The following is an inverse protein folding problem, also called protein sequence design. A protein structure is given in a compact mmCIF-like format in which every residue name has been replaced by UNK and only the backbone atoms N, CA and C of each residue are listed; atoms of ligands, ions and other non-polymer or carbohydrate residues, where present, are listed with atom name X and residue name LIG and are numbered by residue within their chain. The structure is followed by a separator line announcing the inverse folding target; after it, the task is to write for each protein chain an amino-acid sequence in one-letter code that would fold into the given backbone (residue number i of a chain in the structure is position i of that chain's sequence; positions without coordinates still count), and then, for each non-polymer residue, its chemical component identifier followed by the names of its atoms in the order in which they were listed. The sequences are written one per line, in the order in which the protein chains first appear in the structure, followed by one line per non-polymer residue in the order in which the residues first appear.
data_IF_310895258011
#
_entry.id   IF_310895258011
#
_cell.length_a   1.000
_cell.length_b   1.000
_cell.length_c   1.000
_cell.angle_alpha   90.00
_cell.angle_beta   90.00
_cell.angle_gamma   90.00
#
_symmetry.space_group_name_H-M   'P 1'
#
loop_
_entity.id
_entity.type
_entity.pdbx_description
1 polymer ?
#
# COMPACT_ATOMS: atom_id res chain seq x y z
N UNK A 1 -18.86 6.74 -24.20
CA UNK A 1 -19.59 6.38 -23.07
C UNK A 1 -19.95 4.96 -23.48
N UNK A 2 -20.42 4.08 -24.15
CA UNK A 2 -20.12 2.86 -24.33
C UNK A 2 -19.01 1.78 -24.20
N UNK A 3 -17.93 2.53 -24.18
CA UNK A 3 -16.46 1.66 -23.84
C UNK A 3 -16.35 1.89 -22.52
N UNK A 4 -16.87 2.88 -21.78
CA UNK A 4 -16.33 3.28 -20.55
C UNK A 4 -17.55 2.48 -19.26
N UNK A 5 -18.57 2.28 -20.05
CA UNK A 5 -19.25 1.34 -19.44
C UNK A 5 -19.01 -0.21 -19.86
N UNK A 6 -18.24 -0.36 -20.89
CA UNK A 6 -17.69 -2.27 -21.05
C UNK A 6 -16.90 -2.26 -20.10
N UNK A 7 -15.57 -0.96 -19.46
CA UNK A 7 -14.97 -1.39 -18.60
C UNK A 7 -14.90 -1.68 -17.12
N UNK A 8 -16.24 -0.84 -16.64
CA UNK A 8 -17.01 -0.40 -15.87
C UNK A 8 -18.09 -1.75 -15.46
N UNK A 9 -18.09 -2.43 -16.42
CA UNK A 9 -18.76 -4.08 -15.99
C UNK A 9 -17.77 -5.04 -16.03
N UNK A 10 -16.84 -4.68 -16.80
CA UNK A 10 -15.79 -5.62 -16.10
C UNK A 10 -15.10 -5.76 -14.88
N UNK A 11 -15.27 -4.92 -13.92
CA UNK A 11 -14.92 -4.29 -13.35
C UNK A 11 -15.50 -4.55 -12.13
N UNK A 12 -16.90 -4.33 -12.43
CA UNK A 12 -17.87 -4.88 -11.69
C UNK A 12 -18.00 -6.70 -11.18
N UNK A 13 -17.89 -7.26 -12.39
CA UNK A 13 -17.87 -8.76 -12.33
C UNK A 13 -16.60 -9.01 -11.47
N UNK A 14 -15.51 -8.88 -11.42
CA UNK A 14 -14.70 -9.04 -10.57
C UNK A 14 -14.42 -8.83 -9.48
N UNK A 15 -15.81 -7.81 -8.49
CA UNK A 15 -15.97 -7.43 -7.55
C UNK A 15 -17.16 -8.04 -6.95
N UNK A 16 -17.64 -8.63 -7.68
CA UNK A 16 -18.86 -9.79 -7.42
C UNK A 16 -18.53 -11.29 -7.08
N UNK A 17 -17.22 -11.69 -7.92
CA UNK A 17 -16.57 -13.04 -7.68
C UNK A 17 -15.73 -13.48 -6.33
N UNK A 18 -15.20 -11.63 -5.75
CA UNK A 18 -14.45 -11.53 -4.10
C UNK A 18 -15.47 -11.65 -3.30
N UNK A 19 -16.38 -11.12 -3.05
CA UNK A 19 -17.46 -11.16 -2.20
C UNK A 19 -18.46 -12.25 -1.31
N UNK A 20 -17.74 -13.90 -2.84
CA UNK A 20 -18.33 -14.84 -1.98
C UNK A 20 -17.27 -15.91 -1.75
N UNK A 21 -15.72 -15.20 -1.87
CA UNK A 21 -14.64 -16.13 -0.88
C UNK A 21 -14.58 -15.55 0.82
N UNK A 22 -15.38 -14.18 1.00
CA UNK A 22 -14.99 -14.46 2.28
C UNK A 22 -16.19 -15.14 3.57
N UNK A 23 -17.15 -15.79 2.86
CA UNK A 23 -18.06 -16.25 3.54
C UNK A 23 -17.99 -18.02 3.57
N UNK A 24 -16.48 -18.75 3.48
CA UNK A 24 -16.61 -20.26 3.60
C UNK A 24 -15.38 -20.37 4.37
N UNK A 25 -15.30 -20.82 5.39
CA UNK A 25 -14.42 -21.12 6.41
C UNK A 25 -13.05 -21.49 6.20
N UNK A 26 -12.28 -22.18 7.48
CA UNK A 26 -10.44 -21.78 7.16
C UNK A 26 -10.23 -23.33 6.24
N UNK A 27 -10.91 -24.20 6.03
CA UNK A 27 -10.24 -25.19 4.50
C UNK A 27 -10.31 -24.81 3.55
N UNK A 28 -9.89 -23.65 3.07
CA UNK A 28 -9.63 -22.82 1.68
C UNK A 28 -8.21 -22.51 2.03
N UNK A 29 -7.90 -22.07 3.24
CA UNK A 29 -6.53 -21.60 2.43
C UNK A 29 -5.09 -22.82 2.92
N UNK A 30 -5.67 -24.01 3.37
CA UNK A 30 -5.10 -25.55 2.97
C UNK A 30 -4.58 -25.54 1.58
N UNK A 31 -5.77 -24.98 0.86
CA UNK A 31 -5.92 -25.76 -0.66
C UNK A 31 -5.43 -24.47 -1.48
N UNK A 32 -5.93 -23.19 -1.31
CA UNK A 32 -4.46 -22.82 -1.92
C UNK A 32 -2.98 -22.27 -1.80
N UNK A 33 -2.52 -22.86 -0.10
CA UNK A 33 -1.35 -23.25 -0.07
C UNK A 33 -0.79 -24.22 -0.98
N UNK A 34 -1.63 -25.41 -0.84
CA UNK A 34 -0.96 -26.22 -1.50
C UNK A 34 -1.31 -26.29 -3.20
N UNK A 35 -1.73 -25.22 -3.84
CA UNK A 35 -1.93 -25.34 -5.28
C UNK A 35 -0.78 -24.31 -5.78
N UNK A 36 -0.29 -23.42 -4.66
CA UNK A 36 0.87 -22.02 -4.96
C UNK A 36 2.41 -23.04 -4.43
N UNK A 37 2.13 -24.33 -3.83
CA UNK A 37 3.23 -25.29 -3.46
C UNK A 37 3.45 -26.25 -5.02
N UNK A 38 2.03 -26.59 -5.12
CA UNK A 38 2.70 -27.70 -6.24
C UNK A 38 2.79 -26.56 -7.72
N UNK A 39 2.21 -25.53 -8.20
CA UNK A 39 3.15 -24.50 -9.15
C UNK A 39 4.59 -24.10 -8.70
N UNK A 40 4.81 -23.65 -7.44
CA UNK A 40 6.02 -23.71 -7.20
C UNK A 40 7.20 -24.81 -7.98
N UNK A 41 6.70 -26.12 -7.39
CA UNK A 41 7.35 -27.24 -7.70
C UNK A 41 7.27 -27.75 -9.44
N UNK A 42 6.46 -27.30 -10.21
CA UNK A 42 5.84 -27.28 -11.33
C UNK A 42 6.92 -26.22 -12.56
N UNK A 43 7.47 -25.43 -11.60
CA UNK A 43 8.51 -23.94 -12.03
C UNK A 43 9.61 -24.89 -11.95
N UNK A 44 9.95 -25.10 -11.11
CA UNK A 44 11.24 -25.84 -10.55
C UNK A 44 11.74 -27.09 -11.31
N UNK A 45 11.12 -27.79 -11.98
CA UNK A 45 10.57 -28.86 -12.69
C UNK A 45 10.96 -28.57 -14.07
N UNK A 46 10.45 -27.62 -14.48
CA UNK A 46 11.08 -27.12 -15.93
C UNK A 46 12.08 -26.16 -15.76
N UNK A 47 12.74 -25.66 -14.62
CA UNK A 47 14.28 -24.86 -14.85
C UNK A 47 15.01 -25.99 -14.80
N UNK A 48 14.50 -27.06 -14.16
CA UNK A 48 15.88 -28.01 -13.99
C UNK A 48 16.17 -28.84 -15.43
N UNK A 49 15.17 -28.78 -16.55
CA UNK A 49 15.72 -29.50 -17.53
C UNK A 49 16.08 -28.63 -18.77
N UNK A 50 16.35 -27.21 -18.71
CA UNK A 50 16.65 -26.21 -19.56
C UNK A 50 17.95 -25.70 -18.58
N UNK A 51 19.36 -26.32 -18.81
CA UNK A 51 20.37 -25.45 -18.25
C UNK A 51 20.57 -24.83 -19.39
N UNK A 52 20.37 -22.98 -19.15
CA UNK A 52 21.11 -22.61 -19.96
C UNK A 52 22.62 -22.60 -20.46
N UNK A 53 23.29 -22.94 -21.46
CA UNK A 53 24.39 -22.83 -21.82
C UNK A 53 24.33 -21.25 -21.98
N UNK A 54 25.02 -20.60 -20.92
CA UNK A 54 25.42 -19.19 -20.41
C UNK A 54 26.82 -18.89 -21.22
N UNK A 55 26.75 -18.85 -22.55
CA UNK A 55 27.70 -18.23 -23.02
C UNK A 55 26.87 -16.89 -23.31
N UNK A 56 26.70 -15.74 -23.07
CA UNK A 56 27.75 -14.83 -23.68
C UNK A 56 27.35 -13.77 -22.08
N UNK A 57 28.67 -13.32 -22.23
CA UNK A 57 28.85 -12.17 -21.33
C UNK A 57 28.58 -11.20 -22.21
N UNK A 58 27.29 -10.71 -22.15
CA UNK A 58 27.17 -9.55 -23.20
C UNK A 58 27.59 -8.13 -22.42
N UNK A 59 28.67 -7.17 -22.45
CA UNK A 59 29.18 -6.28 -22.02
C UNK A 59 27.68 -5.14 -21.52
N UNK A 60 27.52 -5.41 -20.71
CA UNK A 60 26.72 -4.32 -20.08
C UNK A 60 27.47 -3.04 -19.71
N UNK A 61 29.03 -3.37 -20.28
CA UNK A 61 29.73 -1.74 -19.90
C UNK A 61 29.15 -0.88 -21.23
N UNK A 62 28.49 -0.39 -20.52
CA UNK A 62 28.00 1.30 -21.16
C UNK A 62 26.80 1.93 -21.75
N UNK A 63 25.41 0.97 -21.40
CA UNK A 63 24.74 1.45 -21.47
C UNK A 63 23.98 1.68 -20.12
N UNK A 64 23.90 3.41 -20.71
CA UNK A 64 22.73 3.79 -19.25
C UNK A 64 21.40 3.41 -18.69
N UNK A 65 21.64 3.00 -17.13
CA UNK A 65 20.38 2.10 -16.38
C UNK A 65 19.16 2.43 -17.15
N UNK A 66 18.77 3.65 -17.73
CA UNK A 66 17.85 4.14 -17.91
C UNK A 66 16.91 3.57 -19.29
N UNK A 67 18.13 3.51 -20.03
CA UNK A 67 18.04 2.74 -21.58
C UNK A 67 18.09 1.30 -21.75
N UNK A 68 18.57 0.65 -20.38
CA UNK A 68 18.55 -0.72 -20.34
C UNK A 68 17.24 -1.47 -20.04
N UNK A 69 16.81 -0.19 -19.15
CA UNK A 69 15.12 -0.57 -18.06
C UNK A 69 14.11 -0.56 -19.24
N UNK A 70 14.14 0.62 -20.38
CA UNK A 70 13.61 0.81 -21.25
C UNK A 70 13.21 -0.66 -22.33
N UNK A 71 14.74 -0.71 -22.75
CA UNK A 71 14.80 -2.15 -23.51
C UNK A 71 14.25 -3.10 -22.63
N UNK A 72 14.39 -3.72 -21.76
CA UNK A 72 13.38 -5.03 -20.84
C UNK A 72 11.94 -4.51 -20.80
N UNK A 73 11.59 -3.56 -20.67
CA UNK A 73 10.29 -2.47 -21.02
C UNK A 73 9.41 -3.17 -21.87
N UNK A 74 10.10 -3.03 -23.27
CA UNK A 74 9.71 -3.06 -24.48
C UNK A 74 10.09 -4.96 -24.91
N UNK A 75 10.98 -5.35 -24.26
CA UNK A 75 11.16 -6.87 -24.81
C UNK A 75 10.15 -7.38 -23.85
N UNK A 76 9.36 -7.02 -22.68
CA UNK A 76 8.70 -8.13 -21.76
C UNK A 76 7.41 -7.73 -22.57
N UNK A 77 7.25 -6.97 -23.64
CA UNK A 77 5.65 -6.64 -24.43
C UNK A 77 5.27 -5.22 -23.82
N UNK A 78 5.02 -4.50 -24.20
CA UNK A 78 4.49 -3.16 -23.82
C UNK A 78 3.40 -3.35 -23.14
N UNK A 79 2.15 -3.99 -23.77
CA UNK A 79 0.66 -4.04 -23.65
C UNK A 79 0.84 -4.68 -22.13
N UNK A 80 1.36 -5.28 -21.70
CA UNK A 80 1.29 -6.44 -20.56
C UNK A 80 2.27 -5.78 -19.25
N UNK A 81 3.42 -4.95 -19.65
CA UNK A 81 4.29 -4.01 -18.97
C UNK A 81 3.67 -3.00 -18.18
N UNK A 82 2.83 -2.56 -19.40
CA UNK A 82 1.93 -1.25 -18.59
C UNK A 82 1.39 -1.21 -17.78
N UNK A 83 0.15 -2.17 -17.61
CA UNK A 83 -0.64 -2.54 -16.38
C UNK A 83 0.26 -2.26 -15.22
N UNK A 84 0.97 -3.05 -14.94
CA UNK A 84 2.14 -3.34 -13.63
C UNK A 84 3.02 -1.79 -13.62
N UNK A 85 3.77 -1.23 -14.71
CA UNK A 85 3.87 0.13 -14.59
C UNK A 85 3.19 0.84 -13.64
N UNK A 86 2.12 1.37 -14.52
CA UNK A 86 0.80 1.39 -13.88
C UNK A 86 0.27 1.93 -12.43
N UNK A 87 0.49 0.25 -12.04
CA UNK A 87 -0.06 0.37 -10.79
C UNK A 87 1.43 0.54 -9.97
N UNK A 88 2.77 0.33 -10.17
CA UNK A 88 3.87 0.74 -9.57
C UNK A 88 4.04 2.80 -9.30
N UNK A 89 3.58 3.29 -10.55
CA UNK A 89 3.23 5.13 -10.59
C UNK A 89 2.42 4.77 -9.49
N UNK A 90 0.86 4.96 -9.58
CA UNK A 90 -0.17 5.04 -8.71
C UNK A 90 0.12 4.48 -7.44
N UNK A 91 0.38 3.27 -6.96
CA UNK A 91 0.77 3.17 -5.80
C UNK A 91 2.02 3.78 -4.98
N UNK A 92 2.98 4.34 -5.98
CA UNK A 92 3.92 5.42 -5.47
C UNK A 92 3.69 6.75 -5.20
N UNK A 93 2.28 7.30 -6.09
CA UNK A 93 1.87 8.44 -5.68
C UNK A 93 1.24 8.35 -4.08
N UNK A 94 0.47 6.98 -4.18
CA UNK A 94 -0.19 7.27 -2.83
C UNK A 94 0.60 7.21 -1.89
N UNK A 95 1.69 6.00 -1.84
CA UNK A 95 2.85 6.17 -0.98
C UNK A 95 3.23 7.29 -0.45
N UNK A 96 3.91 8.21 -1.35
CA UNK A 96 4.38 9.52 -1.21
C UNK A 96 3.51 10.83 -0.46
N UNK A 97 1.98 11.00 -0.90
CA UNK A 97 0.95 11.68 -0.46
C UNK A 97 0.85 11.34 1.20
N UNK A 98 0.95 10.00 1.59
CA UNK A 98 0.54 9.33 3.03
C UNK A 98 2.06 9.83 3.54
N UNK A 99 3.19 9.88 3.44
CA UNK A 99 4.68 10.22 3.63
C UNK A 99 4.74 11.39 4.33
N UNK A 100 3.69 12.18 3.48
CA UNK A 100 4.03 13.62 3.06
C UNK A 100 3.00 14.39 4.14
N UNK A 101 1.32 13.56 4.37
CA UNK A 101 0.52 13.82 5.16
C UNK A 101 0.80 13.28 6.43
N UNK A 102 1.50 12.57 6.88
CA UNK A 102 2.58 12.33 7.76
C UNK A 102 3.19 12.85 8.74
N UNK A 103 4.13 13.48 7.56
CA UNK A 103 4.99 14.08 7.86
C UNK A 103 4.72 15.41 8.56
N UNK A 104 3.54 16.21 7.85
CA UNK A 104 3.03 18.01 8.55
C UNK A 104 2.09 17.60 9.27
N UNK A 105 1.90 16.22 9.85
CA UNK A 105 0.89 16.06 10.52
C UNK A 105 1.23 16.29 11.90
N UNK A 106 3.06 15.75 12.31
CA UNK A 106 3.77 15.62 13.20
C UNK A 106 3.92 17.34 14.12
N UNK A 107 3.67 17.42 15.17
CA UNK A 107 3.82 18.74 16.15
C UNK A 107 4.95 18.27 16.97
N UNK A 108 5.67 19.52 17.94
CA UNK A 108 6.14 19.18 18.90
C UNK A 108 5.40 18.86 19.62
N UNK A 109 4.92 17.78 20.48
CA UNK A 109 3.99 17.36 21.28
C UNK A 109 4.38 18.06 22.56
N UNK A 110 5.64 18.18 22.94
CA UNK A 110 6.11 18.92 24.37
C UNK A 110 5.73 20.34 24.46
N UNK A 111 6.29 21.04 23.41
CA UNK A 111 5.66 22.30 23.12
C UNK A 111 4.18 22.75 23.07
N UNK A 112 3.43 21.86 22.54
CA UNK A 112 2.01 22.39 22.32
C UNK A 112 1.31 21.81 23.49
N UNK A 113 1.72 20.79 24.68
CA UNK A 113 1.08 20.59 25.60
C UNK A 113 1.70 21.80 26.90
N UNK A 114 3.14 22.47 26.68
CA UNK A 114 3.24 23.50 28.48
C UNK A 114 2.07 24.77 27.44
N UNK A 115 2.14 25.27 25.78
CA UNK A 115 1.88 26.08 25.70
C UNK A 115 -0.24 26.08 25.94
N UNK A 116 -0.80 24.94 25.85
CA UNK A 116 -1.73 24.72 26.12
C UNK A 116 -2.26 24.40 27.52
N UNK A 117 -1.35 24.09 28.40
CA UNK A 117 -1.66 24.23 29.66
C UNK A 117 -0.89 25.65 30.41
N UNK A 118 -0.51 26.56 29.98
CA UNK A 118 0.00 27.66 30.13
C UNK A 118 -1.46 28.62 29.71
N UNK A 119 -2.09 28.34 28.43
CA UNK A 119 -2.91 29.15 28.07
C UNK A 119 -4.26 28.82 29.33
N UNK A 120 -4.24 27.37 29.58
CA UNK A 120 -5.20 27.01 30.54
C UNK A 120 -5.07 27.48 31.89
N UNK A 121 -3.77 27.76 32.44
CA UNK A 121 -3.99 28.73 33.56
C UNK A 121 -3.57 30.06 33.25
N UNK A 122 -3.89 30.57 32.41
CA UNK A 122 -3.33 32.36 32.37
C UNK A 122 -5.42 32.95 31.64
N UNK A 123 -5.87 32.00 30.89
CA UNK A 123 -6.71 32.56 30.57
C UNK A 123 -8.77 31.50 30.31
N UNK A 124 -8.12 30.44 30.67
CA UNK A 124 -8.90 29.32 31.32
C UNK A 124 -9.22 28.59 29.93
N UNK A 125 -10.12 27.71 30.17
CA UNK A 125 -10.74 26.35 28.91
C UNK A 125 -10.89 26.87 27.74
N UNK A 126 -11.11 28.39 27.27
CA UNK A 126 -11.86 28.99 26.31
C UNK A 126 -10.47 29.48 25.80
N UNK A 127 -9.29 29.66 26.03
CA UNK A 127 -8.27 30.23 26.01
C UNK A 127 -7.18 28.90 25.50
N UNK A 128 -7.25 27.70 26.62
CA UNK A 128 -6.69 26.79 25.89
C UNK A 128 -7.41 25.98 24.29
N UNK A 129 -8.35 26.32 24.25
CA UNK A 129 -9.16 25.54 23.59
C UNK A 129 -8.81 25.81 22.05
N UNK A 130 -8.30 27.75 22.03
CA UNK A 130 -8.42 28.53 20.94
C UNK A 130 -6.84 28.18 20.36
N UNK A 131 -5.83 27.75 21.55
CA UNK A 131 -4.28 27.11 21.25
C UNK A 131 -4.45 25.90 20.67
N UNK A 132 -5.57 24.89 20.72
CA UNK A 132 -5.64 23.35 20.26
C UNK A 132 -6.56 23.49 18.92
N UNK A 133 -7.07 24.88 18.83
CA UNK A 133 -7.85 24.89 17.40
C UNK A 133 -7.22 25.73 16.42
N UNK A 134 -5.76 26.47 16.64
CA UNK A 134 -4.98 27.28 15.58
C UNK A 134 -3.78 25.87 15.51
N UNK A 135 -3.41 25.06 16.61
CA UNK A 135 -2.24 24.11 16.02
C UNK A 135 -2.75 23.09 15.18
N UNK A 136 -1.85 22.68 14.08
CA UNK A 136 -2.92 21.37 13.32
C UNK A 136 -2.19 20.55 13.92
N UNK A 137 -2.78 19.19 13.24
CA UNK A 137 -2.42 17.67 13.79
C UNK A 137 -3.33 17.09 14.55
N UNK A 138 -3.08 15.88 14.53
CA UNK A 138 -3.54 14.86 15.36
C UNK A 138 -4.32 15.04 16.42
N UNK A 139 -2.89 15.24 17.51
CA UNK A 139 -2.56 16.08 19.08
C UNK A 139 -3.43 16.58 18.88
N UNK A 140 -3.49 18.12 18.54
CA UNK A 140 -4.15 19.25 18.70
C UNK A 140 -5.63 19.06 18.53
N UNK A 141 -6.06 18.30 17.84
CA UNK A 141 -7.32 18.19 17.45
C UNK A 141 -8.25 17.10 19.12
N UNK A 142 -7.67 16.30 19.10
CA UNK A 142 -7.65 15.68 20.52
C UNK A 142 -7.85 16.59 21.22
N UNK A 143 -6.93 17.49 21.67
CA UNK A 143 -7.12 18.36 22.43
C UNK A 143 -7.89 19.52 22.90
N UNK A 144 -8.49 20.11 21.31
CA UNK A 144 -9.65 20.74 21.07
C UNK A 144 -10.65 19.71 21.48
N UNK A 145 -10.86 18.77 21.13
CA UNK A 145 -12.58 18.08 21.29
C UNK A 145 -12.40 17.74 23.21
N UNK A 146 -11.46 17.63 23.71
CA UNK A 146 -11.21 17.38 25.16
C UNK A 146 -11.60 18.85 26.16
N UNK A 147 -11.49 19.74 25.75
CA UNK A 147 -11.48 21.25 25.90
C UNK A 147 -13.02 21.71 25.74
N UNK A 148 -13.53 20.93 24.35
CA UNK A 148 -14.82 21.57 23.96
C UNK A 148 -16.23 20.73 24.68
N UNK A 149 -15.46 19.97 25.86
CA UNK A 149 -16.57 19.17 26.51
C UNK A 149 -16.29 19.06 27.65
N UNK A 150 -14.95 19.97 28.46
CA UNK A 150 -14.97 20.00 29.56
C UNK A 150 -16.08 20.40 30.41
N UNK A 151 -17.08 21.43 29.94
CA UNK A 151 -18.64 21.92 31.01
C UNK A 151 -19.45 20.33 31.04
N UNK A 152 -19.08 19.13 29.88
CA UNK A 152 -20.12 18.34 29.94
C UNK A 152 -19.40 17.70 31.70
N UNK A 153 -18.42 17.23 31.70
CA UNK A 153 -17.86 16.33 33.13
C UNK A 153 -16.72 15.46 32.58
N UNK A 154 -15.61 15.32 33.06
CA UNK A 154 -15.13 14.68 32.86
C UNK A 154 -15.22 13.15 32.13
N UNK A 155 -15.77 12.53 32.58
CA UNK A 155 -16.06 11.23 32.34
C UNK A 155 -16.52 11.16 30.68
N UNK A 156 -16.82 12.13 30.21
CA UNK A 156 -17.34 12.77 29.27
C UNK A 156 -16.52 13.14 28.04
N UNK A 157 -15.19 13.95 28.76
CA UNK A 157 -14.04 14.32 28.17
C UNK A 157 -13.62 13.24 27.83
N UNK A 158 -13.13 11.74 28.93
CA UNK A 158 -12.09 10.59 28.72
C UNK A 158 -13.04 9.87 27.34
N UNK A 159 -14.25 9.80 27.68
CA UNK A 159 -14.60 8.86 26.21
C UNK A 159 -14.87 9.95 24.64
N UNK A 160 -15.32 10.92 25.11
CA UNK A 160 -14.88 11.91 23.47
C UNK A 160 -13.48 12.22 23.11
N UNK A 161 -12.10 11.77 23.97
CA UNK A 161 -10.90 11.70 23.53
C UNK A 161 -10.57 10.53 23.32
N UNK A 162 -11.44 9.73 23.34
CA UNK A 162 -10.89 8.33 23.39
C UNK A 162 -11.35 7.71 21.98
N UNK A 163 -13.18 8.14 21.73
CA UNK A 163 -13.41 7.87 20.22
C UNK A 163 -12.96 9.06 19.54
N UNK A 164 -12.40 9.90 19.74
CA UNK A 164 -12.27 10.86 18.80
C UNK A 164 -10.66 10.03 18.34
N UNK A 165 -9.61 9.95 19.17
CA UNK A 165 -8.79 9.08 18.97
C UNK A 165 -8.80 8.10 18.24
N UNK A 166 -9.59 6.91 18.16
CA UNK A 166 -10.17 6.68 16.86
C UNK A 166 -10.56 7.13 15.96
N UNK A 167 -11.16 8.00 15.61
CA UNK A 167 -11.18 8.46 14.14
C UNK A 167 -10.01 8.96 13.90
N UNK A 168 -9.16 9.62 14.57
CA UNK A 168 -7.72 10.05 14.38
C UNK A 168 -7.00 9.01 13.49
N UNK A 169 -6.95 7.85 14.04
CA UNK A 169 -6.43 6.69 13.93
C UNK A 169 -6.50 6.10 12.43
N UNK A 170 -8.41 6.03 12.24
CA UNK A 170 -8.99 5.52 10.87
C UNK A 170 -8.06 6.43 9.48
N UNK A 171 -8.23 8.20 10.33
CA UNK A 171 -8.14 8.96 9.08
C UNK A 171 -6.40 8.71 9.08
N UNK A 172 -5.19 8.49 9.55
CA UNK A 172 -3.73 7.83 9.06
C UNK A 172 -3.51 7.02 8.37
N UNK A 173 -4.64 6.07 8.94
CA UNK A 173 -4.73 4.97 7.89
C UNK A 173 -5.32 4.26 6.50
N UNK A 174 -5.92 6.10 6.52
CA UNK A 174 -6.51 6.56 5.20
C UNK A 174 -5.79 6.25 4.11
N UNK A 175 -6.10 5.40 3.14
CA UNK A 175 -5.26 5.32 1.56
C UNK A 175 -4.44 3.95 1.87
N UNK A 176 -4.06 3.49 3.11
CA UNK A 176 -2.99 2.09 2.88
C UNK A 176 -3.70 0.71 1.93
N UNK A 177 -5.18 0.96 2.59
CA UNK A 177 -5.71 -0.14 1.31
C UNK A 177 -5.51 0.31 0.20
N UNK A 178 -5.03 1.26 -0.73
CA UNK A 178 -5.10 1.06 -1.90
C UNK A 178 -4.20 0.85 -2.03
N UNK A 179 -2.59 1.18 -1.30
CA UNK A 179 -0.86 0.56 -1.45
C UNK A 179 -1.30 -1.00 -1.21
N UNK A 180 -1.71 -1.62 -0.40
CA UNK A 180 -2.46 -2.93 -0.18
C UNK A 180 -2.84 -3.93 -1.68
N UNK A 181 -3.56 -2.77 -2.14
CA UNK A 181 -4.48 -3.39 -3.46
C UNK A 181 -2.91 -3.45 -4.48
N UNK A 182 -2.43 -2.61 -5.19
CA UNK A 182 -1.31 -2.41 -5.53
C UNK A 182 -0.56 -3.57 -5.77
N UNK A 183 0.08 -3.59 -4.02
CA UNK A 183 0.87 -4.79 -3.91
C UNK A 183 0.55 -6.58 -4.46
N UNK A 184 -1.03 -6.31 -4.02
CA UNK A 184 -0.91 -7.50 -4.21
C UNK A 184 -1.21 -7.60 -6.66
N UNK A 185 -1.89 -6.51 -6.86
CA UNK A 185 -2.40 -6.91 -7.87
C UNK A 185 -1.22 -6.68 -9.21
N UNK A 186 0.24 -6.06 -8.80
CA UNK A 186 1.46 -6.30 -9.66
C UNK A 186 1.92 -7.71 -9.92
N UNK A 187 2.02 -8.22 -8.95
CA UNK A 187 2.33 -9.79 -9.06
C UNK A 187 1.38 -10.19 -10.43
N UNK A 188 0.50 -10.27 -9.76
CA UNK A 188 -1.09 -10.90 -10.45
C UNK A 188 -1.06 -10.42 -11.87
N UNK A 189 -0.82 -8.95 -12.15
CA UNK A 189 -0.71 -8.83 -13.31
C UNK A 189 0.41 -9.20 -13.86
N UNK A 190 1.45 -9.25 -13.17
CA UNK A 190 3.15 -10.10 -14.10
C UNK A 190 3.04 -11.56 -14.16
N UNK A 191 1.92 -12.48 -13.29
CA UNK A 191 1.90 -13.83 -13.41
C UNK A 191 0.66 -13.84 -14.59
N UNK A 192 -0.21 -13.18 -15.00
CA UNK A 192 -1.10 -12.75 -16.30
C UNK A 192 -0.37 -12.60 -17.69
N UNK A 193 0.65 -11.73 -17.42
CA UNK A 193 1.76 -11.98 -18.48
C UNK A 193 2.22 -12.96 -19.01
N UNK A 194 2.67 -13.77 -17.88
CA UNK A 194 3.03 -14.79 -18.01
C UNK A 194 2.45 -16.52 -19.06
N UNK A 195 1.06 -16.44 -18.42
CA UNK A 195 0.29 -17.21 -19.17
C UNK A 195 0.09 -16.65 -20.55
N UNK A 196 -0.53 -15.08 -20.99
CA UNK A 196 -0.72 -14.86 -22.40
C UNK A 196 0.77 -15.07 -23.26
N UNK A 197 2.10 -14.59 -22.66
CA UNK A 197 3.13 -14.89 -23.20
C UNK A 197 3.90 -16.39 -23.79
N UNK A 198 2.95 -17.12 -22.97
CA UNK A 198 3.17 -18.98 -22.94
C UNK A 198 2.48 -18.85 -24.17
N UNK A 199 0.66 -18.55 -24.23
CA UNK A 199 0.07 -18.66 -25.24
C UNK A 199 0.31 -18.08 -26.41
N UNK A 200 0.64 -17.11 -26.45
CA UNK A 200 1.15 -16.17 -28.00
C UNK A 200 2.60 -17.09 -28.47
N UNK A 201 3.19 -17.84 -27.45
CA UNK A 201 4.45 -18.65 -27.99
C UNK A 201 4.04 -20.05 -28.99
N UNK A 202 3.42 -20.63 -28.07
CA UNK A 202 2.32 -21.94 -28.77
C UNK A 202 1.75 -21.76 -30.00
N UNK A 203 0.78 -20.49 -29.94
CA UNK A 203 -0.16 -20.02 -31.69
C UNK A 203 1.03 -19.54 -32.21
N UNK A 204 2.30 -19.03 -32.36
CA UNK A 204 3.33 -19.29 -32.97
C UNK A 204 4.21 -20.63 -33.77
N UNK A 205 4.00 -21.67 -32.64
CA UNK A 205 4.66 -22.81 -33.35
C UNK A 205 3.70 -23.30 -33.84
N UNK A 206 2.31 -23.09 -33.80
CA UNK A 206 1.01 -23.81 -34.72
C UNK A 206 0.92 -23.13 -35.87
N UNK A 207 1.44 -21.84 -36.14
CA UNK A 207 0.90 -21.31 -37.11
C UNK A 207 2.43 -21.23 -37.88
N UNK A 208 3.45 -21.66 -37.55
CA UNK A 208 4.38 -22.24 -38.25
C UNK A 208 4.74 -23.45 -38.54
N UNK A 209 4.04 -24.41 -37.89
CA UNK A 209 3.98 -25.54 -38.37
C UNK A 209 5.39 -26.38 -38.00
N UNK A 210 6.47 -26.39 -37.42
CA UNK A 210 7.74 -26.76 -36.60
C UNK A 210 7.58 -25.72 -35.10
N UNK A 211 8.54 -26.56 -34.38
CA UNK A 211 8.95 -26.30 -33.44
C UNK A 211 10.65 -25.62 -33.27
N UNK A 212 10.51 -24.27 -33.56
CA UNK A 212 11.61 -23.19 -33.16
C UNK A 212 12.14 -23.12 -31.99
N UNK A 213 13.10 -23.35 -31.96
CA UNK A 213 14.27 -23.40 -30.33
C UNK A 213 13.90 -21.63 -30.19
N UNK A 214 13.92 -20.36 -31.12
CA UNK A 214 14.23 -19.12 -31.29
C UNK A 214 12.74 -18.86 -30.51
N UNK A 215 11.22 -19.35 -31.24
CA UNK A 215 10.37 -18.92 -31.02
C UNK A 215 9.84 -18.94 -29.74
N UNK A 216 10.43 -20.51 -29.46
CA UNK A 216 9.98 -20.46 -28.35
C UNK A 216 10.36 -19.79 -27.32
N UNK A 217 11.78 -19.59 -27.05
CA UNK A 217 12.34 -18.69 -26.49
C UNK A 217 12.46 -17.44 -26.15
N UNK A 218 11.77 -16.67 -27.40
CA UNK A 218 10.73 -15.13 -27.61
C UNK A 218 9.70 -15.54 -26.83
N UNK A 219 9.03 -16.17 -26.50
CA UNK A 219 7.32 -15.67 -25.22
C UNK A 219 8.32 -15.93 -23.77
N UNK A 220 8.83 -17.45 -24.22
CA UNK A 220 9.35 -17.76 -22.36
C UNK A 220 9.76 -16.16 -22.00
N UNK A 221 10.83 -15.61 -22.61
CA UNK A 221 11.56 -14.26 -22.28
C UNK A 221 10.64 -13.24 -21.83
N UNK A 222 9.23 -12.68 -22.52
CA UNK A 222 8.35 -12.11 -22.83
C UNK A 222 7.45 -12.19 -20.94
N UNK A 223 7.45 -13.35 -21.05
CA UNK A 223 6.58 -14.13 -20.21
C UNK A 223 7.24 -14.13 -18.54
N UNK A 224 8.60 -14.23 -18.16
CA UNK A 224 9.15 -14.09 -17.30
C UNK A 224 9.91 -12.87 -17.53
N UNK A 225 9.80 -11.84 -18.33
CA UNK A 225 10.39 -10.39 -17.75
C UNK A 225 8.46 -9.84 -17.29
N UNK A 226 7.67 -9.81 -17.62
CA UNK A 226 6.58 -9.78 -16.60
C UNK A 226 6.31 -9.92 -15.69
N UNK A 227 6.80 -11.26 -15.34
CA UNK A 227 6.73 -11.99 -13.88
C UNK A 227 7.50 -10.77 -13.20
N UNK A 228 8.91 -11.03 -13.48
CA UNK A 228 10.10 -10.08 -12.70
C UNK A 228 9.53 -8.48 -12.36
N UNK A 229 8.95 -8.01 -13.49
CA UNK A 229 8.41 -6.61 -13.25
C UNK A 229 7.40 -6.20 -12.03
N UNK A 230 6.25 -6.82 -12.02
CA UNK A 230 5.45 -7.42 -10.94
C UNK A 230 5.81 -7.46 -9.95
N UNK A 231 6.79 -8.41 -9.65
CA UNK A 231 7.22 -9.15 -8.12
C UNK A 231 8.21 -7.88 -7.76
N UNK A 232 9.17 -7.04 -8.29
CA UNK A 232 9.83 -5.74 -8.14
C UNK A 232 9.23 -4.40 -7.93
N UNK A 233 8.21 -4.76 -8.45
CA UNK A 233 6.87 -3.37 -8.34
C UNK A 233 6.26 -3.34 -7.01
N UNK A 234 6.22 -5.30 -6.47
CA UNK A 234 5.18 -5.48 -5.62
C UNK A 234 6.05 -5.35 -4.19
N UNK A 235 7.34 -5.75 -4.51
CA UNK A 235 8.25 -5.51 -3.39
C UNK A 235 9.15 -3.98 -3.31
N UNK A 236 8.63 -3.30 -3.93
CA UNK A 236 9.58 -1.66 -3.92
C UNK A 236 7.72 -1.14 -2.78
N UNK A 237 6.50 -1.35 -3.15
CA UNK A 237 5.03 -1.10 -2.98
C UNK A 237 5.15 -1.40 -1.26
N UNK A 238 5.53 -2.37 -1.20
CA UNK A 238 5.84 -3.05 0.40
C UNK A 238 6.87 -2.73 1.30
N UNK A 239 7.85 -2.25 0.58
CA UNK A 239 8.77 -1.48 1.94
C UNK A 239 8.29 -0.13 2.05
N UNK A 240 7.69 0.87 0.62
CA UNK A 240 7.19 1.89 1.40
C UNK A 240 5.62 1.53 2.63
N UNK A 241 4.86 0.82 2.02
CA UNK A 241 3.64 0.50 2.86
C UNK A 241 4.25 0.27 4.24
N UNK A 242 5.18 -0.58 4.74
CA UNK A 242 5.66 -1.03 6.47
C UNK A 242 6.12 0.02 6.46
N UNK A 243 6.57 1.15 6.05
CA UNK A 243 7.71 2.19 6.78
C UNK A 243 6.32 3.19 7.03
N UNK A 244 5.56 3.29 5.86
CA UNK A 244 3.99 4.28 6.66
C UNK A 244 3.48 3.40 7.69
N UNK A 245 2.88 2.44 8.14
CA UNK A 245 2.68 1.76 8.77
C UNK A 245 3.01 1.80 10.05
N UNK A 246 4.44 1.78 9.86
CA UNK A 246 5.61 1.84 11.21
C UNK A 246 5.63 3.14 11.85
N UNK A 247 5.24 4.50 11.14
CA UNK A 247 5.16 5.80 11.43
C UNK A 247 3.63 6.03 11.49
N UNK A 248 2.74 5.16 11.13
CA UNK A 248 0.85 5.60 12.02
C UNK A 248 0.95 5.05 13.46
N UNK A 249 1.48 3.97 13.40
CA UNK A 249 1.72 2.67 14.92
C UNK A 249 2.53 3.85 15.92
N UNK A 250 3.92 4.33 15.61
CA UNK A 250 4.55 5.54 16.53
C UNK A 250 3.38 6.90 16.34
N UNK A 251 2.55 7.01 15.81
CA UNK A 251 1.80 8.68 15.85
C UNK A 251 0.65 7.84 16.59
N UNK A 252 -0.17 6.51 16.50
CA UNK A 252 -1.22 6.33 17.82
C UNK A 252 -0.72 5.98 19.17
N UNK A 253 0.34 5.17 18.96
CA UNK A 253 1.46 5.54 20.49
C UNK A 253 1.04 7.07 21.02
N UNK A 254 1.93 8.16 20.54
CA UNK A 254 2.21 9.28 20.79
C UNK A 254 0.27 10.30 21.51
N UNK A 255 -0.51 9.58 20.41
CA UNK A 255 -1.76 9.99 20.19
C UNK A 255 -2.53 9.39 21.97
N UNK A 256 -2.00 8.41 22.06
CA UNK A 256 -2.41 7.55 23.32
C UNK A 256 -1.62 8.47 24.63
N UNK A 257 -0.54 8.22 24.57
CA UNK A 257 0.32 9.05 25.64
C UNK A 257 -0.42 10.54 25.76
N UNK A 258 -0.61 11.35 25.18
CA UNK A 258 -0.75 12.81 25.01
C UNK A 258 -2.56 12.89 25.34
N UNK A 259 -3.15 11.50 24.87
CA UNK A 259 -4.89 12.13 25.58
C UNK A 259 -4.76 11.15 26.96
N UNK A 260 -3.93 10.62 27.66
CA UNK A 260 -3.83 10.47 29.10
C UNK A 260 -3.32 11.84 29.59
N UNK A 261 -2.44 12.32 28.98
CA UNK A 261 -1.72 13.50 29.56
C UNK A 261 -2.32 14.55 29.66
N UNK A 262 -3.84 14.92 28.60
CA UNK A 262 -4.73 16.34 28.06
C UNK A 262 -5.99 15.79 29.90
N UNK A 263 -6.52 14.22 30.16
CA UNK A 263 -7.39 14.26 31.03
C UNK A 263 -6.85 14.41 32.34
N UNK A 264 -5.58 14.16 32.43
CA UNK A 264 -4.71 14.43 33.76
C UNK A 264 -4.92 15.74 34.11
N UNK A 265 -4.20 16.91 32.79
CA UNK A 265 -4.34 18.19 32.87
C UNK A 265 -5.43 18.40 33.29
N UNK A 266 -6.61 18.08 32.90
CA UNK A 266 -7.80 18.95 32.91
C UNK A 266 -8.73 18.31 34.31
N UNK A 267 -8.34 17.30 34.59
CA UNK A 267 -8.72 16.73 36.11
C UNK A 267 -7.80 17.94 37.16
N UNK A 268 -6.80 17.73 36.96
CA UNK A 268 -5.64 18.76 37.83
C UNK A 268 -6.19 20.55 37.95
N UNK A 269 -6.80 20.99 36.87
CA UNK A 269 -7.66 22.05 36.19
C UNK A 269 -9.01 21.99 37.51
N UNK A 270 -9.92 21.53 37.04
CA UNK A 270 -11.21 21.17 37.81
C UNK A 270 -11.30 20.94 39.10
N UNK A 271 -9.63 20.83 39.63
CA UNK A 271 -10.01 20.85 41.57
C UNK A 271 -9.05 21.91 41.92
N UNK A 272 -9.13 22.90 41.00
CA UNK A 272 -8.34 24.25 41.23
C UNK A 272 -9.36 25.18 42.09
#
# INVERSE_FOLDING_TARGET
MKKLFMILSVVGVMSLATANVYAQEPEAEAVATEQVAEEAVAEEAVAEEVAPVIDEETEVAGVPFHQALKQKFIEGGVFWMTPVLLCLIIGLAVAIERILYLSFSKINTKKFIAEFEEALNNGGIEAAKEVARNTKGPVASIFYQGALRYNEGLDVVEKAVASYGSVQNGLMESGLSWINLFIALSPSLGFMGTVVGMIEAFDQIQAAGEVSATLVAGGIKVALLTTLAGLISAVILQLFYNYILNKIDSSVVELEDTSITLVDILTAYSKK
#
